data_IF_765617565102
#
_entry.id   IF_765617565102
#
_cell.length_a   1.000
_cell.length_b   1.000
_cell.length_c   1.000
_cell.angle_alpha   90.00
_cell.angle_beta   90.00
_cell.angle_gamma   90.00
#
_symmetry.space_group_name_H-M   'P 1'
#
loop_
_entity.id
_entity.type
_entity.pdbx_description
1 polymer ?
#
# COMPACT_ATOMS: atom_id res chain seq x y z
N UNK A 1 -35.99 -43.88 -14.36
CA UNK A 1 -36.35 -43.14 -13.13
C UNK A 1 -34.72 -41.84 -14.63
N UNK A 2 -35.02 -40.81 -15.68
CA UNK A 2 -34.40 -40.24 -16.09
C UNK A 2 -33.49 -39.35 -15.15
N UNK A 3 -31.98 -39.36 -15.29
CA UNK A 3 -31.23 -38.64 -14.74
C UNK A 3 -31.47 -37.00 -15.10
N UNK A 4 -32.17 -36.22 -14.57
CA UNK A 4 -32.03 -34.50 -14.77
C UNK A 4 -30.52 -33.97 -15.12
N UNK A 5 -30.67 -33.63 -16.30
CA UNK A 5 -29.13 -33.18 -16.66
C UNK A 5 -28.38 -31.60 -15.73
N UNK A 6 -27.44 -31.67 -15.22
CA UNK A 6 -27.24 -30.62 -14.06
C UNK A 6 -26.80 -29.45 -14.65
N UNK A 7 -27.34 -27.90 -14.26
CA UNK A 7 -27.46 -27.15 -14.67
C UNK A 7 -26.05 -26.47 -15.11
N UNK A 8 -25.84 -25.94 -16.52
CA UNK A 8 -25.02 -25.18 -17.24
C UNK A 8 -24.66 -23.86 -16.53
N UNK A 9 -23.76 -23.99 -15.67
CA UNK A 9 -23.02 -22.32 -15.32
C UNK A 9 -23.12 -21.73 -16.54
N UNK A 10 -23.33 -20.53 -16.67
CA UNK A 10 -23.05 -19.60 -17.99
C UNK A 10 -21.34 -19.19 -17.86
N UNK A 11 -20.98 -19.43 -18.87
CA UNK A 11 -19.68 -19.46 -18.99
C UNK A 11 -19.55 -17.67 -19.27
N UNK A 12 -19.24 -17.05 -18.19
CA UNK A 12 -18.72 -15.98 -18.10
C UNK A 12 -17.33 -15.53 -18.99
N UNK A 13 -17.49 -15.11 -20.31
CA UNK A 13 -16.27 -15.06 -21.14
C UNK A 13 -15.74 -13.69 -20.66
N UNK A 14 -14.97 -13.65 -19.37
CA UNK A 14 -14.55 -12.20 -18.87
C UNK A 14 -13.17 -12.02 -20.29
N UNK A 15 -13.38 -11.82 -21.17
CA UNK A 15 -12.40 -10.98 -22.53
C UNK A 15 -11.63 -10.19 -21.76
N UNK A 16 -10.47 -10.21 -21.11
CA UNK A 16 -9.51 -9.91 -20.34
C UNK A 16 -8.14 -9.24 -21.45
N UNK A 17 -8.65 -8.14 -22.10
CA UNK A 17 -7.35 -7.73 -22.53
C UNK A 17 -6.62 -6.73 -21.54
N UNK A 18 -5.40 -8.03 -21.19
CA UNK A 18 -4.18 -7.31 -20.71
C UNK A 18 -3.65 -6.43 -21.54
N UNK A 19 -3.57 -5.02 -21.13
CA UNK A 19 -2.51 -4.63 -21.87
C UNK A 19 -1.05 -5.56 -22.23
N UNK A 20 -0.17 -5.46 -22.88
CA UNK A 20 1.23 -5.79 -22.43
C UNK A 20 1.75 -4.75 -21.64
N UNK A 21 2.67 -5.32 -20.64
CA UNK A 21 3.25 -4.81 -19.53
C UNK A 21 4.49 -3.36 -20.02
N UNK A 22 4.02 -2.06 -20.16
CA UNK A 22 5.04 -1.16 -20.28
C UNK A 22 6.14 -1.47 -19.35
N UNK A 23 7.34 -1.58 -19.17
CA UNK A 23 7.83 -1.59 -18.27
C UNK A 23 8.04 -0.21 -17.39
N UNK A 24 6.99 -0.72 -15.97
CA UNK A 24 7.37 0.58 -15.14
C UNK A 24 8.59 0.05 -14.49
N UNK A 25 8.87 1.99 -13.89
CA UNK A 25 9.84 1.79 -12.95
C UNK A 25 9.77 2.68 -12.28
N UNK A 26 10.07 2.20 -10.65
CA UNK A 26 10.56 3.62 -9.90
C UNK A 26 11.76 4.15 -9.45
N UNK A 27 11.71 4.86 -9.89
CA UNK A 27 12.86 5.67 -9.23
C UNK A 27 12.87 6.29 -7.85
N UNK A 28 14.16 5.58 -6.80
CA UNK A 28 14.20 6.03 -5.39
C UNK A 28 15.57 7.30 -5.77
N UNK A 29 15.98 7.85 -4.32
CA UNK A 29 17.20 8.45 -4.20
C UNK A 29 18.20 7.50 -4.23
N UNK A 30 17.81 6.11 -4.39
CA UNK A 30 19.14 5.21 -4.38
C UNK A 30 19.51 4.23 -5.73
N UNK A 31 17.83 4.09 -6.28
CA UNK A 31 18.40 2.86 -7.27
C UNK A 31 16.91 2.87 -7.84
N UNK A 32 16.60 1.98 -9.07
CA UNK A 32 15.68 1.86 -9.82
C UNK A 32 15.05 0.99 -9.22
N UNK A 33 13.98 0.22 -9.18
CA UNK A 33 13.12 -1.01 -8.60
C UNK A 33 12.27 -0.91 -9.86
N UNK A 34 12.31 -1.84 -10.23
CA UNK A 34 11.60 -2.41 -11.40
C UNK A 34 10.21 -3.45 -10.92
N UNK A 35 9.36 -2.52 -11.92
CA UNK A 35 8.19 -3.78 -11.93
C UNK A 35 7.19 -4.68 -12.76
N UNK A 36 8.40 -5.05 -13.28
CA UNK A 36 7.77 -5.70 -14.85
C UNK A 36 7.57 -6.89 -14.73
N UNK A 37 8.14 -7.96 -14.02
CA UNK A 37 8.00 -9.32 -14.17
C UNK A 37 7.08 -9.98 -13.04
N UNK A 38 6.85 -9.03 -12.00
CA UNK A 38 6.06 -9.52 -11.15
C UNK A 38 6.12 -8.39 -10.12
N UNK A 39 4.58 -8.66 -9.47
CA UNK A 39 4.24 -7.57 -8.66
C UNK A 39 5.20 -7.78 -7.57
N UNK A 40 5.13 -6.60 -6.41
CA UNK A 40 6.27 -6.37 -5.12
C UNK A 40 5.05 -6.49 -3.70
N UNK A 41 5.94 -7.07 -2.93
CA UNK A 41 5.48 -7.09 -1.30
C UNK A 41 6.01 -5.92 -0.62
N UNK A 42 5.34 -5.24 -0.06
CA UNK A 42 5.45 -4.23 0.71
C UNK A 42 5.17 -4.55 1.93
N UNK A 43 6.39 -4.77 3.08
CA UNK A 43 6.28 -5.38 4.55
C UNK A 43 5.62 -4.02 5.21
N UNK A 44 4.77 -4.59 6.07
CA UNK A 44 4.35 -3.03 7.06
C UNK A 44 5.38 -3.28 8.26
N UNK A 45 5.91 -2.31 8.75
CA UNK A 45 6.92 -2.21 9.77
C UNK A 45 6.14 -1.26 11.07
N UNK A 46 5.34 -1.61 11.77
CA UNK A 46 4.82 -0.59 13.11
C UNK A 46 5.57 -0.61 13.86
N UNK A 47 5.99 0.76 14.21
CA UNK A 47 6.95 1.21 15.22
C UNK A 47 6.15 1.84 16.61
N UNK A 48 4.77 1.77 16.63
CA UNK A 48 4.16 2.53 17.77
C UNK A 48 3.99 1.42 18.39
N UNK A 49 3.38 2.03 19.89
CA UNK A 49 3.65 1.37 21.18
C UNK A 49 2.48 0.25 21.50
N UNK A 50 1.57 0.05 20.38
CA UNK A 50 0.10 -0.90 20.34
C UNK A 50 0.59 -2.00 19.84
N UNK A 51 1.84 -2.03 19.15
CA UNK A 51 1.93 -2.69 18.10
C UNK A 51 2.65 -4.52 18.28
N UNK A 52 2.58 -4.64 19.52
CA UNK A 52 3.01 -6.02 19.78
C UNK A 52 1.82 -6.12 21.03
N UNK A 53 0.34 -7.22 20.89
CA UNK A 53 -0.53 -6.87 22.12
C UNK A 53 -0.04 -7.84 23.34
N UNK A 54 1.18 -8.12 23.70
CA UNK A 54 1.81 -9.17 24.36
C UNK A 54 2.54 -7.88 25.68
N UNK A 55 1.23 -7.25 26.08
CA UNK A 55 1.70 -6.85 27.77
C UNK A 55 2.32 -5.18 27.81
N UNK A 56 1.71 -4.48 26.55
CA UNK A 56 1.79 -2.99 26.87
C UNK A 56 3.64 -2.42 26.58
N UNK A 57 4.74 -3.20 25.90
CA UNK A 57 5.63 -3.14 25.58
C UNK A 57 6.16 -1.99 24.18
N UNK A 58 6.88 -1.33 24.23
CA UNK A 58 7.37 -0.33 23.25
C UNK A 58 8.14 -1.40 22.44
N UNK A 59 8.13 -1.68 20.98
CA UNK A 59 9.10 -1.75 20.07
C UNK A 59 10.63 -1.50 20.02
N UNK A 60 11.19 -2.15 20.70
CA UNK A 60 12.73 -1.80 20.78
C UNK A 60 13.14 -1.73 19.55
N UNK A 61 14.25 -0.92 18.90
CA UNK A 61 15.23 -0.99 18.26
C UNK A 61 15.41 -2.60 17.55
N UNK A 62 16.10 -3.29 18.28
CA UNK A 62 16.31 -4.79 18.47
C UNK A 62 15.34 -5.62 17.64
N UNK A 63 14.00 -5.65 18.29
CA UNK A 63 12.66 -6.08 17.92
C UNK A 63 12.32 -6.02 16.65
N UNK A 64 12.72 -4.75 15.94
CA UNK A 64 12.41 -4.03 14.65
C UNK A 64 13.26 -4.66 13.75
N UNK A 65 14.63 -4.72 14.05
CA UNK A 65 15.57 -5.44 13.57
C UNK A 65 15.09 -6.87 13.27
N UNK A 66 14.50 -7.88 14.35
CA UNK A 66 14.60 -9.05 13.83
C UNK A 66 13.07 -8.68 13.59
N UNK A 67 12.03 -8.13 13.07
CA UNK A 67 10.85 -8.13 12.53
C UNK A 67 11.29 -8.00 11.30
N UNK A 68 12.38 -7.10 10.85
CA UNK A 68 12.52 -6.96 9.60
C UNK A 68 13.23 -7.82 9.12
N UNK A 69 14.39 -8.76 9.71
CA UNK A 69 15.04 -9.83 9.18
C UNK A 69 14.24 -10.95 8.62
N UNK A 70 13.10 -11.20 9.33
CA UNK A 70 12.24 -12.31 9.35
C UNK A 70 11.33 -11.66 7.98
N UNK A 71 10.85 -10.91 7.68
CA UNK A 71 10.73 -10.04 6.78
C UNK A 71 11.37 -10.77 5.32
N UNK A 72 12.41 -10.20 5.67
CA UNK A 72 13.73 -10.25 4.20
C UNK A 72 14.00 -11.74 3.99
N UNK A 73 14.04 -12.55 5.16
CA UNK A 73 14.01 -13.99 4.91
C UNK A 73 12.87 -14.56 4.13
N UNK A 74 11.51 -13.79 4.62
CA UNK A 74 10.63 -13.84 3.55
C UNK A 74 10.18 -13.62 2.27
N UNK A 75 11.11 -13.06 1.80
CA UNK A 75 10.96 -12.51 0.24
C UNK A 75 10.26 -11.06 0.12
N UNK A 76 10.81 -9.82 1.62
CA UNK A 76 10.23 -8.63 1.20
C UNK A 76 10.76 -8.48 0.26
N UNK A 77 10.46 -6.74 -0.65
CA UNK A 77 11.02 -6.18 -1.76
C UNK A 77 10.39 -4.55 -0.90
N UNK A 78 10.18 -4.33 -0.49
CA UNK A 78 10.20 -3.29 0.46
C UNK A 78 9.67 -3.16 1.68
N UNK A 79 9.94 -2.71 2.66
CA UNK A 79 10.05 -2.10 4.35
C UNK A 79 9.40 -1.06 4.61
N UNK A 80 8.06 -0.71 4.78
CA UNK A 80 7.14 0.15 5.14
C UNK A 80 7.20 0.58 6.99
N UNK A 81 7.26 1.62 7.13
CA UNK A 81 7.98 2.05 8.40
C UNK A 81 6.84 2.69 8.99
N UNK A 82 6.54 2.71 10.21
CA UNK A 82 5.26 3.39 10.10
C UNK A 82 5.26 3.59 11.75
N UNK A 83 5.44 5.37 12.58
CA UNK A 83 5.44 5.75 13.73
C UNK A 83 3.99 5.96 14.32
N UNK A 84 3.06 6.80 13.46
CA UNK A 84 2.23 6.39 13.74
C UNK A 84 0.41 5.84 13.60
N UNK A 85 -0.10 5.77 14.53
CA UNK A 85 -1.29 4.74 14.06
C UNK A 85 -2.44 5.57 13.53
N UNK A 86 -2.81 4.81 11.80
CA UNK A 86 -3.91 5.46 11.26
C UNK A 86 -5.37 4.78 11.37
N UNK A 87 -5.64 3.63 12.59
CA UNK A 87 -6.73 3.04 12.72
C UNK A 87 -7.62 4.05 13.42
N UNK A 88 -8.94 3.39 13.55
CA UNK A 88 -9.79 4.56 13.67
C UNK A 88 -9.66 4.69 15.58
N UNK A 89 -10.05 6.10 15.82
CA UNK A 89 -9.85 6.39 17.15
C UNK A 89 -8.24 6.64 17.60
N UNK A 90 -7.50 6.23 17.15
CA UNK A 90 -6.13 6.33 17.14
C UNK A 90 -5.74 8.22 17.55
N UNK A 91 -5.04 7.93 18.60
CA UNK A 91 -4.14 9.24 19.12
C UNK A 91 -3.24 9.71 18.07
N UNK A 92 -3.20 10.96 17.95
CA UNK A 92 -2.28 11.78 16.39
C UNK A 92 -1.13 12.23 17.65
N UNK A 93 0.25 11.54 17.06
CA UNK A 93 1.41 11.46 17.37
C UNK A 93 2.15 13.13 16.58
N UNK A 94 2.60 13.94 17.58
CA UNK A 94 3.61 15.01 17.59
C UNK A 94 5.17 14.29 16.31
N UNK A 95 5.33 15.67 15.39
CA UNK A 95 6.72 15.14 14.54
C UNK A 95 7.58 14.30 15.18
N UNK A 96 8.21 15.21 16.41
CA UNK A 96 9.02 14.51 16.88
C UNK A 96 9.04 13.57 17.81
N UNK A 97 8.06 12.86 18.09
CA UNK A 97 7.83 11.67 18.90
C UNK A 97 7.44 10.77 17.68
N UNK A 98 7.05 10.70 16.83
CA UNK A 98 7.13 10.07 15.56
C UNK A 98 8.58 9.89 14.78
N UNK A 99 9.81 11.00 14.66
CA UNK A 99 10.91 10.79 14.29
C UNK A 99 11.34 10.04 15.18
N UNK A 100 11.36 10.21 16.96
CA UNK A 100 11.87 9.65 17.52
C UNK A 100 11.87 8.25 17.98
N UNK A 101 10.69 7.50 17.44
CA UNK A 101 9.88 6.28 17.18
C UNK A 101 11.12 5.50 15.76
N UNK A 102 11.01 6.46 14.69
CA UNK A 102 11.39 5.84 13.18
C UNK A 102 12.15 5.89 13.16
N UNK A 103 12.95 7.16 13.61
CA UNK A 103 14.73 7.31 12.77
C UNK A 103 15.49 6.12 13.32
N UNK A 104 15.79 5.72 14.28
CA UNK A 104 16.67 4.79 15.00
C UNK A 104 16.37 3.34 14.49
N UNK A 105 15.34 3.56 13.85
CA UNK A 105 14.68 1.64 13.14
C UNK A 105 15.46 1.97 12.02
N UNK A 106 15.07 3.12 11.01
CA UNK A 106 15.59 3.17 10.01
C UNK A 106 17.24 3.25 9.53
N UNK A 107 18.04 4.22 10.29
CA UNK A 107 19.43 4.00 10.37
C UNK A 107 19.79 2.75 10.45
N UNK A 108 19.42 2.04 11.19
CA UNK A 108 19.39 0.56 11.85
C UNK A 108 19.55 -0.78 10.61
N UNK A 109 18.05 -0.25 10.12
CA UNK A 109 17.71 -1.24 8.74
C UNK A 109 18.62 -0.84 7.35
N UNK A 110 18.61 0.38 7.35
CA UNK A 110 19.30 0.96 6.24
C UNK A 110 21.32 0.31 6.14
N UNK A 111 21.71 0.36 7.27
CA UNK A 111 23.11 -0.11 7.51
C UNK A 111 23.18 -1.97 7.60
N UNK A 112 21.92 -2.52 7.61
CA UNK A 112 21.96 -4.31 7.91
C UNK A 112 21.60 -4.77 6.29
N UNK A 113 20.16 -4.46 6.05
CA UNK A 113 20.04 -4.52 4.50
C UNK A 113 19.46 -3.82 3.50
N UNK A 114 20.05 -4.92 2.88
CA UNK A 114 20.19 -4.14 0.71
C UNK A 114 18.18 -3.75 0.56
N UNK A 115 17.58 -3.60 1.22
CA UNK A 115 16.34 -3.54 1.04
C UNK A 115 15.68 -1.94 0.93
N UNK A 116 14.97 -1.55 0.16
CA UNK A 116 14.22 -0.45 0.10
C UNK A 116 13.41 -0.22 1.42
N UNK A 117 13.92 1.12 2.01
CA UNK A 117 13.09 1.71 3.21
C UNK A 117 11.82 2.58 2.56
N UNK A 118 10.89 2.77 3.15
CA UNK A 118 9.73 3.62 2.91
C UNK A 118 9.47 3.93 4.35
N UNK A 119 9.07 5.13 4.67
CA UNK A 119 8.19 5.76 5.38
C UNK A 119 6.95 6.57 5.73
N UNK A 120 6.03 5.62 6.11
CA UNK A 120 4.94 5.88 6.20
C UNK A 120 4.24 6.99 7.38
N UNK A 121 4.58 8.40 6.74
CA UNK A 121 4.44 9.68 6.76
C UNK A 121 3.42 10.90 6.68
N UNK A 122 2.88 11.23 6.99
CA UNK A 122 1.65 12.63 6.48
C UNK A 122 2.85 13.80 6.86
N UNK A 123 4.04 13.46 7.31
CA UNK A 123 4.49 15.14 7.96
C UNK A 123 6.00 15.23 7.46
N UNK A 124 6.33 16.47 7.11
CA UNK A 124 7.73 16.78 6.39
C UNK A 124 8.65 16.53 7.13
N UNK A 125 8.56 17.30 8.51
CA UNK A 125 10.08 16.98 9.41
C UNK A 125 10.31 15.41 9.71
N UNK A 126 9.28 14.62 9.57
CA UNK A 126 9.36 13.29 9.88
C UNK A 126 9.86 12.34 8.94
N UNK A 127 9.26 13.00 7.29
CA UNK A 127 10.16 12.33 6.25
C UNK A 127 11.68 12.74 5.89
N UNK A 128 11.82 14.42 6.25
CA UNK A 128 12.99 14.97 6.04
C UNK A 128 14.17 13.81 6.99
N UNK A 129 13.70 13.46 8.38
CA UNK A 129 14.73 13.10 9.24
C UNK A 129 15.04 11.53 8.91
N UNK A 130 13.90 10.59 8.00
CA UNK A 130 13.32 8.89 8.25
C UNK A 130 14.21 9.13 6.04
N UNK A 131 14.09 9.96 5.21
CA UNK A 131 15.36 10.20 4.05
C UNK A 131 16.50 10.70 4.26
N UNK A 132 17.13 11.26 5.16
CA UNK A 132 18.54 11.35 5.94
C UNK A 132 19.11 10.37 6.54
N UNK A 133 18.14 9.48 7.04
CA UNK A 133 18.81 8.34 7.50
C UNK A 133 18.59 7.15 7.21
N UNK A 134 18.52 7.05 5.60
CA UNK A 134 18.24 6.02 4.51
C UNK A 134 17.01 5.71 4.29
N UNK A 135 15.88 6.24 4.44
CA UNK A 135 15.04 5.84 4.01
C UNK A 135 15.09 6.34 2.45
N UNK A 136 13.80 5.85 1.38
CA UNK A 136 14.27 6.26 0.01
C UNK A 136 12.67 6.18 -0.95
N UNK A 137 11.94 5.80 0.38
CA UNK A 137 10.14 6.23 -0.31
C UNK A 137 9.39 7.04 0.85
N UNK A 138 9.03 7.91 0.35
CA UNK A 138 7.84 8.36 1.15
C UNK A 138 6.12 8.03 0.83
N UNK A 139 5.77 7.39 2.03
CA UNK A 139 4.25 6.85 1.61
C UNK A 139 3.27 7.77 2.51
N UNK A 140 2.54 8.56 1.45
CA UNK A 140 1.67 9.27 2.37
C UNK A 140 0.30 9.16 1.87
N UNK A 141 -0.01 8.71 2.73
CA UNK A 141 -1.56 8.27 2.99
C UNK A 141 -2.68 9.87 2.98
N UNK A 142 -1.97 10.99 2.80
CA UNK A 142 -2.56 11.90 2.68
C UNK A 142 -3.04 12.70 1.72
N UNK A 143 -2.25 12.08 0.16
CA UNK A 143 -1.76 12.46 -0.95
C UNK A 143 -1.41 13.92 -0.79
N UNK A 144 -0.61 14.29 -0.39
CA UNK A 144 0.00 16.09 0.01
C UNK A 144 -0.98 17.08 0.43
N UNK A 145 -1.73 16.57 1.35
CA UNK A 145 -3.05 17.08 1.51
C UNK A 145 -2.83 17.87 3.55
N UNK A 146 -1.50 17.02 4.22
CA UNK A 146 -1.84 17.28 5.40
C UNK A 146 -0.58 18.17 5.81
N UNK A 147 0.46 18.24 4.82
CA UNK A 147 1.50 19.05 5.56
C UNK A 147 2.00 19.76 3.56
N UNK A 148 2.04 21.02 3.86
CA UNK A 148 2.27 21.86 2.67
C UNK A 148 3.81 21.58 1.76
N UNK A 149 4.62 21.31 3.35
CA UNK A 149 6.16 21.38 2.85
C UNK A 149 6.40 19.98 2.17
N UNK A 150 5.75 18.97 2.66
CA UNK A 150 5.98 17.35 2.42
C UNK A 150 6.43 17.54 0.66
N UNK A 151 5.55 17.92 0.04
CA UNK A 151 6.10 17.90 -1.55
C UNK A 151 7.67 18.27 -1.59
N UNK A 152 7.73 19.62 -1.11
CA UNK A 152 9.06 19.96 -1.27
C UNK A 152 10.27 19.05 -0.83
N UNK A 153 10.09 18.40 0.28
CA UNK A 153 11.08 17.55 1.10
C UNK A 153 11.02 16.54 0.28
N UNK A 154 10.34 15.32 -0.41
CA UNK A 154 10.33 14.57 -1.05
C UNK A 154 11.37 15.00 -2.69
N UNK A 155 11.04 15.89 -3.23
CA UNK A 155 11.71 16.49 -4.28
C UNK A 155 13.24 16.81 -4.21
N UNK A 156 13.27 17.36 -2.87
CA UNK A 156 14.64 17.55 -2.71
C UNK A 156 15.61 16.77 -2.57
N UNK A 157 15.04 15.22 -1.69
CA UNK A 157 15.77 14.39 -1.71
C UNK A 157 15.52 13.35 -2.62
N UNK A 158 15.32 13.81 -3.78
CA UNK A 158 14.97 12.63 -5.13
C UNK A 158 14.35 11.26 -4.94
N UNK A 159 13.25 11.44 -3.50
CA UNK A 159 12.63 10.02 -2.98
C UNK A 159 11.63 9.57 -3.90
N UNK A 160 10.86 8.38 -3.82
CA UNK A 160 9.99 8.12 -4.44
C UNK A 160 8.93 8.27 -4.14
N UNK A 161 7.97 8.63 -3.92
CA UNK A 161 6.33 9.02 -3.51
C UNK A 161 5.01 7.99 -3.65
N UNK A 162 4.91 7.64 -2.53
CA UNK A 162 3.32 6.56 -2.70
C UNK A 162 2.33 8.29 -2.36
N UNK A 163 1.21 7.96 -3.18
CA UNK A 163 0.25 9.29 -3.11
C UNK A 163 -1.01 8.58 -2.76
N UNK A 164 -1.35 8.34 -1.84
CA UNK A 164 -3.12 7.89 -1.24
C UNK A 164 -4.44 8.14 -1.53
N UNK A 165 -5.05 8.12 -2.27
CA UNK A 165 -6.35 8.76 -2.06
C UNK A 165 -7.09 8.63 -0.45
N UNK A 166 -7.01 9.85 -0.33
CA UNK A 166 -7.72 10.04 1.24
C UNK A 166 -9.54 11.01 0.78
N UNK A 167 -10.19 10.89 1.96
CA UNK A 167 -11.04 12.25 1.90
C UNK A 167 -11.50 12.25 3.33
N UNK A 168 -11.38 14.02 3.66
CA UNK A 168 -11.53 14.60 5.01
C UNK A 168 -10.09 14.76 5.20
N UNK A 169 -9.81 14.76 6.87
CA UNK A 169 -8.55 15.21 7.64
C UNK A 169 -7.96 13.71 8.38
N UNK A 170 -7.09 14.26 8.90
CA UNK A 170 -6.82 12.97 10.15
C UNK A 170 -8.37 12.36 10.77
N UNK A 171 -8.37 13.80 11.05
CA UNK A 171 -9.36 13.24 12.22
C UNK A 171 -10.80 12.94 11.60
N UNK A 172 -10.94 12.96 10.69
CA UNK A 172 -12.62 12.63 10.17
C UNK A 172 -12.16 11.65 8.82
N UNK A 173 -11.35 11.14 8.55
CA UNK A 173 -10.91 10.34 7.03
C UNK A 173 -11.36 8.71 7.69
N UNK A 174 -12.09 8.58 8.93
CA UNK A 174 -12.56 7.43 8.76
C UNK A 174 -14.38 8.23 9.59
N UNK A 175 -14.89 8.76 9.13
CA UNK A 175 -16.37 9.24 9.39
C UNK A 175 -16.81 9.98 8.26
N UNK A 176 -16.45 9.93 7.32
CA UNK A 176 -16.82 10.47 5.99
C UNK A 176 -18.03 10.09 5.31
N UNK A 177 -19.03 10.68 4.31
CA UNK A 177 -20.36 10.63 4.25
C UNK A 177 -19.71 9.18 2.84
N UNK A 178 -20.59 8.99 2.31
CA UNK A 178 -20.34 7.96 1.32
C UNK A 178 -20.54 8.96 0.06
N UNK A 179 -19.85 8.75 -0.99
CA UNK A 179 -19.95 9.24 -2.36
C UNK A 179 -21.44 8.36 -3.16
N UNK A 180 -21.80 8.77 -3.88
CA UNK A 180 -22.47 8.35 -5.23
C UNK A 180 -21.53 7.39 -6.11
N UNK A 181 -20.24 8.05 -6.57
CA UNK A 181 -19.49 7.26 -7.38
C UNK A 181 -17.76 7.02 -7.36
N UNK A 182 -17.91 6.12 -6.57
CA UNK A 182 -16.61 6.02 -6.02
C UNK A 182 -15.08 6.32 -6.64
N UNK A 183 -15.06 5.39 -8.02
CA UNK A 183 -14.36 5.68 -9.44
C UNK A 183 -13.80 6.76 -9.41
N UNK A 184 -14.78 7.79 -10.45
CA UNK A 184 -14.69 9.19 -10.75
C UNK A 184 -14.11 9.83 -9.15
N UNK A 185 -14.33 9.65 -7.61
CA UNK A 185 -13.75 9.98 -6.98
C UNK A 185 -12.17 10.19 -6.73
N UNK A 186 -11.87 8.85 -6.98
CA UNK A 186 -10.57 8.28 -6.75
C UNK A 186 -9.67 8.40 -7.35
N UNK A 187 -10.25 8.62 -8.73
CA UNK A 187 -9.72 9.20 -9.88
C UNK A 187 -9.44 10.47 -9.51
N UNK A 188 -10.19 11.56 -9.26
CA UNK A 188 -9.96 13.12 -9.78
C UNK A 188 -8.87 13.54 -8.43
N UNK A 189 -9.27 12.64 -7.22
CA UNK A 189 -8.39 12.91 -5.99
C UNK A 189 -6.77 13.15 -6.44
N UNK A 190 -7.06 11.48 -6.86
CA UNK A 190 -5.21 11.11 -7.46
C UNK A 190 -4.84 11.95 -8.36
N UNK A 191 -5.36 12.68 -9.18
CA UNK A 191 -5.02 13.37 -10.61
C UNK A 191 -4.52 14.69 -9.79
N UNK A 192 -5.64 15.52 -8.62
CA UNK A 192 -5.27 16.14 -7.57
C UNK A 192 -3.81 16.64 -7.24
N UNK A 193 -3.37 15.14 -6.41
CA UNK A 193 -2.20 14.92 -5.98
C UNK A 193 -1.57 14.70 -6.39
N UNK A 194 -1.46 14.23 -7.64
CA UNK A 194 -0.12 13.88 -9.00
C UNK A 194 0.01 15.86 -9.42
N UNK A 195 -1.08 16.23 -9.56
CA UNK A 195 -0.97 17.34 -9.89
C UNK A 195 0.10 18.72 -8.72
N UNK A 196 -0.16 18.21 -7.74
CA UNK A 196 0.80 18.93 -6.58
C UNK A 196 2.09 18.78 -6.36
N UNK A 197 2.37 17.02 -6.61
CA UNK A 197 4.05 16.65 -6.81
C UNK A 197 4.28 17.24 -7.84
N UNK A 198 3.48 17.39 -8.68
CA UNK A 198 4.40 17.40 -10.19
C UNK A 198 4.62 19.38 -9.94
N UNK A 199 3.90 20.12 -9.72
CA UNK A 199 4.06 21.47 -9.26
C UNK A 199 5.49 21.27 -8.20
N UNK A 200 5.42 20.35 -7.28
CA UNK A 200 6.72 20.45 -6.22
C UNK A 200 8.03 19.85 -7.35
N UNK A 201 7.88 19.74 -8.36
CA UNK A 201 9.48 18.98 -9.47
C UNK A 201 9.23 17.44 -8.87
N UNK A 202 8.66 16.77 -8.33
CA UNK A 202 8.27 15.45 -7.92
C UNK A 202 8.60 14.71 -9.49
N UNK A 203 9.38 14.34 -10.17
CA UNK A 203 9.50 13.42 -11.59
C UNK A 203 7.77 11.94 -11.43
N UNK A 204 7.09 11.99 -12.49
CA UNK A 204 6.06 11.01 -12.61
C UNK A 204 6.86 9.35 -12.50
N UNK A 205 7.99 9.24 -12.58
CA UNK A 205 8.94 8.39 -12.54
C UNK A 205 9.23 8.01 -10.74
N UNK A 206 8.78 8.49 -10.15
CA UNK A 206 8.71 8.80 -8.85
C UNK A 206 7.96 8.32 -7.90
N UNK A 207 6.80 8.39 -8.54
CA UNK A 207 5.27 8.64 -7.78
C UNK A 207 4.51 7.23 -7.84
N UNK A 208 4.00 6.39 -6.91
CA UNK A 208 3.20 5.07 -6.96
C UNK A 208 1.66 6.19 -6.64
N UNK A 209 0.89 5.30 -6.61
CA UNK A 209 -0.48 5.76 -6.69
C UNK A 209 -1.03 4.78 -5.93
N UNK A 210 -2.08 4.81 -4.76
CA UNK A 210 -2.46 3.97 -3.94
C UNK A 210 -3.85 4.44 -4.20
N UNK A 211 -5.27 3.54 -3.81
CA UNK A 211 -6.75 3.65 -3.69
C UNK A 211 -7.11 4.17 -2.81
N UNK A 212 -6.50 3.65 -1.52
CA UNK A 212 -6.52 3.84 0.02
C UNK A 212 -7.86 3.30 0.20
N UNK A 213 -7.84 1.85 -0.15
CA UNK A 213 -8.73 0.71 0.63
C UNK A 213 -8.75 1.23 2.21
N UNK A 214 -9.71 1.35 2.63
CA UNK A 214 -10.59 1.17 3.84
C UNK A 214 -10.33 3.10 4.43
N UNK A 215 -10.32 3.72 3.88
CA UNK A 215 -10.26 4.86 4.39
C UNK A 215 -11.39 5.57 3.47
N UNK A 216 -12.36 6.11 4.33
CA UNK A 216 -13.51 7.29 3.68
C UNK A 216 -14.43 6.56 3.05
N UNK A 217 -14.00 4.97 2.67
CA UNK A 217 -14.67 4.50 1.73
C UNK A 217 -15.85 3.11 2.84
N UNK A 218 -17.36 2.87 2.30
CA UNK A 218 -18.05 1.80 2.43
C UNK A 218 -17.51 0.45 2.58
N UNK A 219 -18.06 -1.14 2.84
CA UNK A 219 -17.74 -1.80 2.09
C UNK A 219 -17.86 -1.90 0.98
N UNK A 220 -18.77 -1.80 0.54
CA UNK A 220 -19.08 -2.21 -0.88
C UNK A 220 -18.42 -0.97 -2.05
N UNK A 221 -18.17 0.22 -1.47
CA UNK A 221 -16.62 1.04 -1.83
C UNK A 221 -15.63 0.69 -2.42
N UNK A 222 -14.99 -0.04 -1.12
CA UNK A 222 -14.36 -1.18 -1.18
C UNK A 222 -14.00 -2.25 -2.34
N UNK A 223 -15.18 -2.65 -2.07
CA UNK A 223 -15.45 -3.76 -2.79
C UNK A 223 -15.19 -3.26 -4.77
N UNK A 224 -15.82 -2.34 -4.80
CA UNK A 224 -16.00 -1.99 -6.18
C UNK A 224 -14.60 -1.56 -6.54
N UNK A 225 -14.15 -0.58 -5.95
CA UNK A 225 -12.70 -0.14 -6.01
C UNK A 225 -11.73 -1.46 -6.59
N UNK A 226 -11.75 -2.69 -5.46
CA UNK A 226 -10.71 -3.85 -6.25
C UNK A 226 -11.15 -4.63 -7.19
N UNK A 227 -12.85 -4.74 -7.46
CA UNK A 227 -13.50 -5.85 -8.26
C UNK A 227 -13.52 -4.55 -9.95
N UNK A 228 -13.02 -3.63 -9.83
CA UNK A 228 -13.06 -2.54 -11.16
C UNK A 228 -11.43 -1.69 -11.15
N UNK A 229 -10.66 -2.32 -10.47
CA UNK A 229 -9.01 -1.67 -10.28
C UNK A 229 -8.40 -1.32 -11.83
N UNK A 230 -8.83 -2.06 -12.51
CA UNK A 230 -8.19 -2.17 -14.31
C UNK A 230 -8.62 -0.77 -15.04
N UNK A 231 -10.15 -0.16 -14.35
CA UNK A 231 -10.54 1.38 -15.07
C UNK A 231 -9.63 2.34 -14.56
N UNK A 232 -8.75 2.09 -12.91
CA UNK A 232 -8.61 3.52 -12.68
C UNK A 232 -7.10 3.14 -12.87
N UNK A 233 -6.55 1.82 -13.14
CA UNK A 233 -4.86 1.56 -13.94
C UNK A 233 -4.99 2.24 -15.08
N UNK A 234 -6.21 2.51 -15.94
CA UNK A 234 -6.29 2.70 -16.99
C UNK A 234 -6.55 4.27 -17.48
N UNK A 235 -6.61 4.70 -16.26
CA UNK A 235 -6.99 5.98 -15.92
C UNK A 235 -5.56 7.00 -15.80
N UNK A 236 -4.56 6.05 -15.42
CA UNK A 236 -3.07 6.26 -14.71
C UNK A 236 -2.14 5.39 -15.67
N UNK A 237 -1.98 5.76 -16.84
CA UNK A 237 -0.99 4.95 -17.46
C UNK A 237 0.29 5.36 -17.50
N UNK A 238 1.35 4.04 -16.86
CA UNK A 238 2.54 4.18 -16.35
C UNK A 238 2.76 4.59 -15.21
N UNK A 239 1.64 4.74 -14.43
CA UNK A 239 2.02 4.81 -12.50
C UNK A 239 1.89 3.76 -11.68
N UNK A 240 2.60 3.20 -11.34
CA UNK A 240 2.34 2.00 -10.40
C UNK A 240 1.61 2.13 -9.72
N UNK A 241 0.73 1.30 -9.12
CA UNK A 241 -0.75 0.84 -8.53
C UNK A 241 -0.46 0.04 -6.99
N UNK A 242 -0.34 0.67 -6.07
CA UNK A 242 -0.38 0.01 -5.16
C UNK A 242 -1.64 -0.20 -4.19
N UNK A 243 -2.01 -1.85 -3.73
CA UNK A 243 -2.93 -2.08 -2.80
C UNK A 243 -2.98 -2.61 -1.57
N UNK A 244 -3.39 -1.54 -0.57
CA UNK A 244 -2.82 -1.76 0.56
C UNK A 244 -4.25 -2.66 1.48
N UNK A 245 -4.41 -3.99 1.50
CA UNK A 245 -6.31 -4.25 1.69
C UNK A 245 -5.63 -5.08 3.21
N UNK A 246 -4.74 -5.27 3.54
CA UNK A 246 -4.38 -6.49 4.47
C UNK A 246 -4.80 -6.51 6.00
N UNK A 247 -5.34 -7.19 6.36
CA UNK A 247 -6.10 -7.12 7.67
C UNK A 247 -7.46 -6.11 7.69
N UNK A 248 -7.52 -4.81 6.39
CA UNK A 248 -8.95 -4.08 6.95
C UNK A 248 -10.03 -4.17 7.30
N UNK A 249 -10.52 -3.33 7.66
CA UNK A 249 -12.40 -3.86 8.25
C UNK A 249 -13.20 -4.46 7.78
N UNK A 250 -13.28 -3.77 6.25
CA UNK A 250 -14.35 -4.38 5.43
C UNK A 250 -14.22 -5.98 4.81
N UNK A 251 -13.20 -6.81 5.25
CA UNK A 251 -12.86 -8.03 5.45
C UNK A 251 -13.13 -8.60 6.56
N UNK A 252 -13.42 -8.08 7.78
CA UNK A 252 -13.99 -8.28 8.68
C UNK A 252 -15.36 -8.71 8.70
N UNK A 253 -15.81 -7.45 7.95
CA UNK A 253 -17.50 -6.76 7.71
C UNK A 253 -18.18 -8.54 7.23
N UNK A 254 -17.34 -8.48 5.28
CA UNK A 254 -17.91 -9.79 5.17
C UNK A 254 -17.58 -11.13 5.81
N UNK A 255 -16.58 -11.54 6.99
CA UNK A 255 -16.72 -12.55 7.37
C UNK A 255 -16.93 -12.38 8.71
N UNK A 256 -18.06 -12.19 8.64
CA UNK A 256 -19.25 -12.40 10.12
C UNK A 256 -18.55 -11.24 11.05
N UNK A 257 -18.13 -10.52 10.92
CA UNK A 257 -17.04 -9.57 12.22
C UNK A 257 -15.71 -9.94 12.39
N UNK A 258 -14.91 -10.50 11.72
CA UNK A 258 -13.57 -11.45 11.94
C UNK A 258 -12.68 -10.45 12.48
N UNK A 259 -11.93 -10.96 13.62
CA UNK A 259 -10.90 -10.10 14.52
C UNK A 259 -10.08 -9.73 13.07
N UNK A 260 -9.32 -8.94 13.64
CA UNK A 260 -8.00 -8.26 12.28
C UNK A 260 -6.68 -9.80 12.28
N UNK A 261 -6.74 -10.66 13.17
CA UNK A 261 -5.78 -11.44 12.89
C UNK A 261 -6.26 -12.97 12.43
N UNK A 262 -7.65 -12.63 12.15
CA UNK A 262 -8.27 -14.23 11.37
C UNK A 262 -8.98 -13.30 10.25
N UNK A 263 -8.25 -12.34 9.37
CA UNK A 263 -8.46 -11.88 8.02
C UNK A 263 -7.32 -12.34 7.53
N UNK A 264 -6.59 -13.44 7.48
CA UNK A 264 -5.86 -13.73 6.40
C UNK A 264 -6.28 -13.95 5.06
N UNK A 265 -6.91 -14.99 5.19
CA UNK A 265 -7.65 -15.57 3.47
C UNK A 265 -8.47 -14.61 2.90
N UNK A 266 -9.01 -13.60 3.91
CA UNK A 266 -10.07 -13.05 3.00
C UNK A 266 -8.72 -11.31 2.29
N UNK A 267 -7.75 -11.46 3.15
CA UNK A 267 -6.89 -10.13 2.98
C UNK A 267 -5.92 -11.09 1.70
N UNK A 268 -5.61 -11.99 1.36
CA UNK A 268 -4.91 -13.08 0.17
C UNK A 268 -6.41 -12.85 -1.01
N UNK A 269 -7.65 -13.05 -0.99
CA UNK A 269 -8.42 -13.54 -1.86
C UNK A 269 -8.40 -11.87 -2.66
N UNK A 270 -8.47 -10.52 -1.69
CA UNK A 270 -8.56 -9.28 -2.28
C UNK A 270 -7.51 -8.87 -2.88
N UNK A 271 -6.20 -8.98 -2.24
CA UNK A 271 -5.32 -8.67 -3.05
C UNK A 271 -4.88 -9.79 -4.20
N UNK A 272 -5.01 -10.85 -4.77
CA UNK A 272 -5.10 -11.64 -6.02
C UNK A 272 -6.06 -11.15 -6.39
N UNK A 273 -7.55 -10.98 -6.47
CA UNK A 273 -8.23 -9.69 -7.27
C UNK A 273 -7.51 -8.52 -7.99
N UNK A 274 -7.58 -7.91 -6.29
CA UNK A 274 -6.19 -6.65 -7.33
C UNK A 274 -5.00 -6.61 -8.02
N UNK A 275 -4.20 -7.72 -7.90
CA UNK A 275 -3.16 -8.22 -9.00
C UNK A 275 -3.36 -8.55 -10.30
N UNK A 276 -4.47 -9.33 -10.29
CA UNK A 276 -5.44 -9.34 -11.37
C UNK A 276 -5.94 -8.13 -12.56
N UNK A 277 -6.54 -7.64 -11.49
CA UNK A 277 -6.75 -6.51 -12.19
C UNK A 277 -5.75 -5.15 -11.99
N UNK A 278 -4.46 -5.39 -11.75
CA UNK A 278 -3.47 -4.13 -12.09
C UNK A 278 -2.58 -4.13 -11.00
N UNK A 279 -2.98 -4.12 -10.26
CA UNK A 279 -2.03 -3.84 -8.77
C UNK A 279 -1.02 -4.49 -9.28
N UNK A 280 0.52 -3.19 -9.13
CA UNK A 280 1.80 -3.41 -8.70
C UNK A 280 2.58 -3.90 -7.57
N UNK A 281 2.09 -3.32 -6.65
CA UNK A 281 2.64 -3.48 -5.37
C UNK A 281 1.64 -3.90 -4.04
N UNK A 282 1.58 -4.95 -3.52
CA UNK A 282 0.47 -4.92 -2.25
C UNK A 282 1.68 -4.84 -1.14
N UNK A 283 0.38 -4.17 -0.02
CA UNK A 283 1.46 -3.36 1.01
C UNK A 283 0.82 -4.69 2.15
N UNK A 284 1.29 -5.46 3.27
CA UNK A 284 0.95 -6.47 3.31
C UNK A 284 1.59 -6.32 4.98
N UNK A 285 0.68 -6.74 5.97
CA UNK A 285 1.64 -7.74 7.16
C UNK A 285 1.99 -8.91 7.25
N UNK A 286 1.50 -10.29 6.38
CA UNK A 286 1.79 -11.01 6.47
C UNK A 286 2.42 -11.59 4.67
N UNK A 287 3.78 -11.65 5.02
CA UNK A 287 4.83 -11.05 3.87
C UNK A 287 4.78 -12.41 3.10
N UNK A 288 5.41 -13.44 4.00
CA UNK A 288 5.62 -14.79 3.44
C UNK A 288 4.24 -15.72 2.86
N UNK A 289 3.07 -15.08 3.31
CA UNK A 289 1.69 -15.53 2.30
C UNK A 289 1.70 -14.94 1.17
N UNK A 290 1.86 -13.54 1.27
CA UNK A 290 2.26 -12.83 0.05
C UNK A 290 2.67 -13.13 -0.88
N UNK A 291 3.97 -13.15 -0.64
CA UNK A 291 4.76 -14.00 -1.86
C UNK A 291 4.62 -15.01 -2.06
N UNK A 292 4.53 -16.22 -1.16
CA UNK A 292 3.95 -17.40 -1.93
C UNK A 292 2.77 -17.24 -2.82
N UNK A 293 1.40 -16.75 -2.56
CA UNK A 293 0.65 -16.09 -2.85
C UNK A 293 1.13 -15.40 -4.68
N UNK A 294 1.45 -14.34 -4.70
CA UNK A 294 2.09 -14.13 -5.94
C UNK A 294 3.13 -14.67 -6.80
N UNK A 295 3.88 -15.81 -6.53
CA UNK A 295 4.71 -16.39 -7.03
C UNK A 295 3.72 -17.35 -7.60
N UNK A 296 2.31 -17.87 -7.15
CA UNK A 296 1.66 -18.52 -8.03
C UNK A 296 0.55 -17.57 -8.54
N UNK A 297 0.63 -16.61 -8.53
CA UNK A 297 -0.17 -15.63 -9.57
C UNK A 297 0.60 -15.09 -11.28
N UNK A 298 2.19 -15.64 -10.46
CA UNK A 298 2.86 -14.77 -11.49
C UNK A 298 2.92 -16.07 -12.61
N UNK A 299 2.91 -17.36 -12.20
CA UNK A 299 3.36 -18.65 -12.54
C UNK A 299 1.90 -18.89 -13.80
N UNK A 300 0.62 -18.50 -13.34
CA UNK A 300 -0.90 -18.40 -13.63
C UNK A 300 -0.88 -17.38 -14.85
N UNK A 301 -0.19 -16.83 -14.71
CA UNK A 301 -0.13 -15.48 -16.18
C UNK A 301 0.97 -15.70 -16.86
N UNK A 302 1.75 -16.20 -16.86
CA UNK A 302 2.93 -16.70 -17.62
C UNK A 302 2.21 -18.38 -18.54
N UNK A 303 1.97 -19.01 -17.65
CA UNK A 303 0.52 -20.40 -18.48
C UNK A 303 -0.58 -19.81 -19.51
N UNK A 304 -1.01 -18.23 -19.48
CA UNK A 304 -2.21 -17.66 -20.03
C UNK A 304 -1.56 -17.36 -21.35
N UNK A 305 -0.29 -16.47 -21.34
CA UNK A 305 0.38 -15.75 -22.69
C UNK A 305 0.74 -17.08 -23.42
N UNK A 306 1.10 -18.77 -23.30
CA UNK A 306 1.33 -19.39 -23.99
C UNK A 306 0.34 -20.14 -24.52
#
# INVERSE_FOLDING_TARGET
MDPRPAPKVPAFYFSLNMPQADEKKLFTSRRIIELTASPLVMGILNVTPDSFSDGGRKMTVDDALRAAEQMVEEGVDIIDIGGESTRPAASKVSADEETARTQPVIEALAKRFDVPISIDTTKSDVASAALNSGAEIVNDISGLRFDPDLASVVSSHKAALVLMHLRGTFETMHSQEPVDEILPEVISGLRTSIGTAMAAGIESSRMVIDIGIGFSKTVEQNLELIARLDEICDAFPGYPMLVGASRKSFIGRILDDAPSDKRLYGTLAAHLIALWNGADILRVHDVREAVESLRVVAALKTARQE
#
